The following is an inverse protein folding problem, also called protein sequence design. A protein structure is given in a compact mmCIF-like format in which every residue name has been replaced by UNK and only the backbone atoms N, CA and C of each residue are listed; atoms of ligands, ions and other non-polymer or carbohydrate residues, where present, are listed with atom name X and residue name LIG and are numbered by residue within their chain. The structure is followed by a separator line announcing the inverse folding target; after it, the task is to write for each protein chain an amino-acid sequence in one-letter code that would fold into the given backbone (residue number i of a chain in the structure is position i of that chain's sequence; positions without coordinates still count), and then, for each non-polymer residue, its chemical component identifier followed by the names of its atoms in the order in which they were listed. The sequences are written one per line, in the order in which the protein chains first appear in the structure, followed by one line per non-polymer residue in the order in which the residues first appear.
data_IF_075826600145
#
_entry.id   IF_075826600145
#
_cell.length_a   1.000
_cell.length_b   1.000
_cell.length_c   1.000
_cell.angle_alpha   90.00
_cell.angle_beta   90.00
_cell.angle_gamma   90.00
#
_symmetry.space_group_name_H-M   'P 1'
#
loop_
_entity.id
_entity.type
_entity.pdbx_description
1 polymer ?
#
# COMPACT_ATOMS: atom_id res chain seq x y z
N UNK A 1 -4.58 27.74 -78.45
CA UNK A 1 -3.94 27.44 -77.80
C UNK A 1 -3.21 28.71 -76.83
N UNK A 2 -3.66 28.84 -75.51
CA UNK A 2 -2.91 28.08 -74.89
C UNK A 2 -3.63 27.21 -73.62
N UNK A 3 -3.11 26.19 -72.61
CA UNK A 3 -3.37 26.65 -71.47
C UNK A 3 -4.02 25.33 -70.83
N UNK A 4 -3.43 23.94 -70.32
CA UNK A 4 -3.49 22.83 -69.40
C UNK A 4 -2.74 23.20 -68.79
N UNK A 5 -2.67 24.00 -67.38
CA UNK A 5 -1.43 24.33 -66.43
C UNK A 5 -1.85 24.65 -64.93
N UNK A 6 -3.26 24.65 -64.66
CA UNK A 6 -3.64 25.15 -63.62
C UNK A 6 -4.67 24.04 -62.75
N UNK A 7 -4.70 23.15 -63.05
CA UNK A 7 -5.22 22.22 -62.02
C UNK A 7 -4.65 20.79 -61.74
N UNK A 8 -3.59 20.83 -61.04
CA UNK A 8 -2.68 20.08 -60.19
C UNK A 8 -1.75 20.60 -59.11
N UNK A 9 -2.29 21.53 -58.44
CA UNK A 9 -1.86 22.20 -56.86
C UNK A 9 -2.96 22.33 -56.29
N UNK A 10 -4.32 21.73 -56.40
CA UNK A 10 -5.53 21.70 -55.19
C UNK A 10 -5.59 20.05 -54.21
N UNK A 11 -4.50 18.89 -54.30
CA UNK A 11 -4.53 17.81 -53.81
C UNK A 11 -3.54 17.55 -52.70
N UNK A 12 -2.94 17.94 -52.27
CA UNK A 12 -2.09 17.96 -51.25
C UNK A 12 -2.15 18.61 -49.89
N UNK A 13 -3.32 19.05 -49.43
CA UNK A 13 -3.25 19.60 -48.39
C UNK A 13 -4.91 19.14 -47.76
N UNK A 14 -4.96 17.81 -47.74
CA UNK A 14 -5.88 17.01 -46.66
C UNK A 14 -5.52 15.95 -46.25
N UNK A 15 -4.45 15.37 -45.86
CA UNK A 15 -4.13 14.27 -44.82
C UNK A 15 -3.16 14.65 -43.85
N UNK A 16 -3.27 15.45 -42.62
CA UNK A 16 -2.51 15.65 -41.83
C UNK A 16 -3.03 16.15 -40.51
N UNK A 17 -4.25 15.82 -40.14
CA UNK A 17 -5.60 15.43 -39.37
C UNK A 17 -6.34 14.43 -38.60
N UNK A 18 -5.32 13.57 -38.39
CA UNK A 18 -5.32 12.30 -37.28
C UNK A 18 -4.34 12.01 -36.83
N UNK A 19 -3.99 12.12 -35.78
CA UNK A 19 -3.31 11.49 -34.74
C UNK A 19 -2.72 12.22 -32.99
N UNK A 20 -3.61 12.66 -32.93
CA UNK A 20 -3.73 13.16 -31.20
C UNK A 20 -4.18 11.50 -30.41
N UNK A 21 -3.67 10.75 -30.47
CA UNK A 21 -3.96 9.49 -29.30
C UNK A 21 -3.73 10.70 -28.03
N UNK A 22 -4.56 11.20 -27.39
CA UNK A 22 -4.46 11.19 -26.17
C UNK A 22 -3.78 10.09 -25.44
N UNK A 23 -2.50 10.34 -25.25
CA UNK A 23 -1.44 9.49 -23.83
C UNK A 23 -2.21 9.52 -23.09
N UNK A 24 -3.20 8.45 -22.63
CA UNK A 24 -3.44 7.96 -21.37
C UNK A 24 -2.41 7.79 -20.60
N UNK A 25 -2.06 9.08 -19.65
CA UNK A 25 -1.07 9.76 -18.64
C UNK A 25 -1.22 8.17 -17.47
N UNK A 26 -0.48 6.93 -17.36
CA UNK A 26 -0.47 6.22 -16.93
C UNK A 26 -0.15 6.82 -15.29
N UNK A 27 -1.11 6.49 -14.86
CA UNK A 27 -0.82 6.60 -13.09
C UNK A 27 0.61 6.21 -12.87
N UNK A 28 1.12 7.17 -11.97
CA UNK A 28 2.36 6.61 -11.05
C UNK A 28 2.09 5.45 -10.37
N UNK A 29 2.60 4.43 -10.98
CA UNK A 29 3.07 3.22 -10.65
C UNK A 29 3.75 3.21 -9.01
N UNK A 30 4.42 4.12 -9.30
CA UNK A 30 5.98 4.95 -8.48
C UNK A 30 6.01 4.72 -7.09
N UNK A 31 6.39 4.21 -5.99
CA UNK A 31 6.55 4.70 -4.50
C UNK A 31 6.84 6.21 -4.36
N UNK A 32 6.05 6.49 -3.81
CA UNK A 32 6.31 8.04 -3.08
C UNK A 32 7.39 8.29 -2.38
N UNK A 33 8.00 9.15 -2.40
CA UNK A 33 9.44 9.38 -2.07
C UNK A 33 9.33 10.16 -0.63
N UNK A 34 9.29 9.52 0.58
CA UNK A 34 8.99 9.96 1.71
C UNK A 34 10.28 10.40 2.58
N UNK A 35 11.51 10.69 1.53
CA UNK A 35 12.81 11.24 1.83
C UNK A 35 13.26 12.00 1.25
N UNK A 36 13.73 13.33 1.83
CA UNK A 36 13.81 14.53 1.19
C UNK A 36 15.24 14.09 0.80
N UNK A 37 15.16 14.53 -0.68
CA UNK A 37 16.95 13.81 -1.65
C UNK A 37 18.03 14.74 -1.39
N UNK A 38 17.82 16.05 -0.44
CA UNK A 38 19.07 16.41 0.02
C UNK A 38 19.60 16.10 1.66
N UNK A 39 18.75 15.66 2.48
CA UNK A 39 18.94 15.00 3.60
C UNK A 39 20.32 13.84 3.68
N UNK A 40 20.53 14.23 4.88
CA UNK A 40 22.24 13.27 5.13
C UNK A 40 21.65 12.82 6.53
N UNK A 41 21.59 11.73 6.64
CA UNK A 41 21.71 10.74 7.78
C UNK A 41 22.98 10.04 8.17
N UNK A 42 23.55 10.29 9.26
CA UNK A 42 24.58 9.82 9.41
C UNK A 42 24.66 7.72 9.53
N UNK A 43 25.28 7.52 9.20
CA UNK A 43 25.55 5.91 9.38
C UNK A 43 26.38 5.87 10.98
N UNK A 44 25.52 5.23 12.03
CA UNK A 44 26.18 4.88 13.54
C UNK A 44 26.92 4.21 13.25
N UNK A 45 27.77 4.09 14.36
CA UNK A 45 28.58 3.23 14.94
C UNK A 45 27.89 1.96 15.44
N UNK A 46 27.85 0.55 14.48
CA UNK A 46 26.92 -0.83 15.02
C UNK A 46 28.24 -1.85 15.61
N UNK A 47 29.42 -1.37 15.70
CA UNK A 47 30.39 -2.25 15.83
C UNK A 47 30.26 -3.17 17.42
N UNK A 48 29.25 -2.63 18.18
CA UNK A 48 29.20 -3.02 19.27
C UNK A 48 27.49 -3.81 19.38
N UNK A 49 26.84 -4.11 18.09
CA UNK A 49 26.03 -4.81 17.83
C UNK A 49 26.13 -6.24 17.83
N UNK A 50 25.91 -6.67 19.05
CA UNK A 50 25.63 -8.26 18.72
C UNK A 50 24.65 -9.58 17.52
N UNK A 51 23.70 -8.78 17.41
CA UNK A 51 22.99 -8.99 16.57
C UNK A 51 21.55 -8.40 16.73
N UNK A 52 20.98 -8.25 15.10
CA UNK A 52 19.63 -7.76 14.71
C UNK A 52 18.62 -8.71 14.66
N UNK A 53 17.80 -9.05 14.97
CA UNK A 53 16.54 -9.89 14.98
C UNK A 53 15.10 -8.78 14.82
N UNK A 54 15.07 -8.97 13.44
CA UNK A 54 13.36 -8.18 12.79
C UNK A 54 12.69 -9.05 13.23
N UNK A 55 11.72 -9.33 14.36
CA UNK A 55 10.37 -9.70 14.55
C UNK A 55 9.44 -9.21 13.66
N UNK A 56 8.43 -10.03 13.12
CA UNK A 56 7.54 -10.27 11.89
C UNK A 56 6.29 -10.96 12.16
N UNK A 57 5.27 -10.78 11.82
CA UNK A 57 3.87 -11.98 11.24
C UNK A 57 4.30 -12.64 10.10
N UNK A 58 3.30 -13.58 9.98
CA UNK A 58 3.21 -14.44 8.89
C UNK A 58 1.82 -14.38 8.67
N UNK A 59 0.86 -13.78 8.55
CA UNK A 59 -0.60 -13.33 8.64
C UNK A 59 -0.78 -11.90 7.79
N UNK A 60 0.51 -11.61 7.32
CA UNK A 60 -0.04 -9.90 6.42
C UNK A 60 0.27 -9.90 5.10
N UNK A 61 0.19 -11.13 4.44
CA UNK A 61 0.50 -10.59 2.70
C UNK A 61 0.09 -9.37 2.26
N UNK A 62 1.05 -8.90 1.41
CA UNK A 62 1.96 -9.59 0.66
C UNK A 62 3.29 -8.97 1.88
N UNK A 63 3.14 -8.24 2.80
CA UNK A 63 4.35 -7.92 3.59
C UNK A 63 5.05 -8.70 4.46
N UNK A 64 4.60 -9.71 4.50
CA UNK A 64 4.81 -10.96 5.74
C UNK A 64 3.84 -11.89 5.76
N UNK A 65 4.51 -13.14 5.26
CA UNK A 65 3.46 -14.65 4.98
C UNK A 65 4.58 -15.74 4.67
N UNK A 66 4.27 -16.73 4.91
CA UNK A 66 5.00 -18.21 4.37
C UNK A 66 4.44 -18.09 3.00
N UNK A 67 5.50 -18.08 1.97
CA UNK A 67 5.27 -18.52 0.75
C UNK A 67 5.17 -20.16 0.31
N UNK A 68 4.82 -20.54 -1.14
CA UNK A 68 4.32 -21.96 -1.40
C UNK A 68 5.48 -22.81 -0.89
N UNK A 69 6.76 -23.04 -0.41
CA UNK A 69 7.93 -23.53 -0.39
C UNK A 69 8.13 -23.25 1.02
N UNK A 70 7.35 -22.66 1.75
CA UNK A 70 7.98 -22.85 3.68
C UNK A 70 8.30 -22.13 3.90
N UNK A 71 8.51 -21.07 3.25
CA UNK A 71 9.71 -19.44 3.20
C UNK A 71 9.15 -18.66 3.86
N UNK A 72 9.67 -18.05 5.06
CA UNK A 72 9.26 -16.53 5.51
C UNK A 72 9.26 -15.26 4.33
N UNK A 73 8.79 -15.11 3.44
CA UNK A 73 8.88 -14.24 2.36
C UNK A 73 7.91 -13.15 2.83
N UNK A 74 7.94 -11.67 2.10
CA UNK A 74 7.50 -10.70 1.73
C UNK A 74 8.07 -9.17 1.81
N UNK A 75 7.13 -8.15 1.41
CA UNK A 75 7.54 -7.14 1.68
C UNK A 75 8.73 -6.19 2.64
N UNK A 76 8.19 -6.69 3.84
CA UNK A 76 8.74 -6.33 5.52
C UNK A 76 10.36 -7.10 5.36
N UNK A 77 9.66 -8.74 4.88
CA UNK A 77 10.80 -9.74 5.10
C UNK A 77 12.14 -9.22 4.29
N UNK A 78 11.84 -8.58 2.92
CA UNK A 78 13.17 -8.27 1.68
C UNK A 78 13.50 -7.10 2.42
N UNK A 79 13.05 -5.95 2.85
CA UNK A 79 13.13 -5.05 3.43
C UNK A 79 14.40 -4.99 4.19
N UNK A 80 13.81 -5.81 5.16
CA UNK A 80 14.86 -5.99 6.80
C UNK A 80 15.76 -7.25 6.26
N UNK A 81 15.99 -7.52 4.91
CA UNK A 81 17.34 -8.23 4.91
C UNK A 81 18.00 -7.06 3.73
N UNK A 82 17.24 -6.21 3.10
CA UNK A 82 18.31 -5.02 2.49
C UNK A 82 19.05 -4.00 3.54
N UNK A 83 18.03 -3.75 4.53
CA UNK A 83 18.22 -3.17 6.01
C UNK A 83 19.69 -3.54 5.71
N UNK A 84 19.69 -4.71 6.58
CA UNK A 84 21.04 -5.56 7.20
C UNK A 84 21.92 -5.47 6.02
N UNK A 85 22.11 -5.50 4.62
CA UNK A 85 22.72 -5.42 3.50
C UNK A 85 23.09 -4.12 3.64
N UNK A 86 22.49 -2.74 3.46
CA UNK A 86 22.82 -1.75 3.74
C UNK A 86 23.61 -1.47 4.77
N UNK A 87 23.28 -2.21 6.31
CA UNK A 87 24.52 -1.55 7.36
C UNK A 87 25.22 -2.48 7.19
N UNK A 88 25.77 -3.69 6.35
CA UNK A 88 26.94 -4.54 5.97
C UNK A 88 26.68 -5.25 7.41
N UNK A 89 25.56 -5.63 8.20
CA UNK A 89 26.12 -6.81 9.16
C UNK A 89 25.21 -8.11 8.92
N UNK A 90 25.12 -8.43 7.79
CA UNK A 90 24.38 -9.63 7.09
C UNK A 90 24.66 -10.87 8.07
N UNK A 91 25.88 -10.75 8.36
CA UNK A 91 25.90 -12.27 9.03
C UNK A 91 25.30 -11.77 10.78
N UNK A 92 25.15 -11.15 11.34
CA UNK A 92 24.52 -10.32 12.60
C UNK A 92 22.58 -10.44 12.43
N UNK A 93 22.43 -10.12 11.23
CA UNK A 93 20.88 -10.43 10.73
C UNK A 93 20.21 -11.59 10.71
N UNK A 94 18.93 -11.87 11.77
CA UNK A 94 17.86 -12.44 11.59
C UNK A 94 16.42 -11.76 10.91
N UNK A 95 15.59 -12.52 10.63
CA UNK A 95 14.28 -12.44 10.79
C UNK A 95 13.40 -13.31 11.46
N UNK A 96 12.60 -13.30 12.65
CA UNK A 96 11.86 -14.31 13.20
C UNK A 96 10.37 -14.04 13.10
N UNK A 97 9.64 -15.35 12.71
CA UNK A 97 8.21 -15.05 12.69
C UNK A 97 7.45 -15.07 14.12
N UNK A 98 6.88 -14.49 14.88
CA UNK A 98 5.97 -14.70 16.04
C UNK A 98 4.44 -14.34 16.10
N UNK A 99 3.64 -14.83 16.65
CA UNK A 99 2.30 -13.85 16.46
C UNK A 99 1.96 -12.79 16.54
N UNK A 100 1.28 -12.31 16.04
CA UNK A 100 1.13 -10.47 16.48
C UNK A 100 0.55 -10.04 18.02
N UNK A 101 0.28 -10.56 18.73
CA UNK A 101 0.64 -10.50 20.34
C UNK A 101 1.51 -10.53 21.88
N UNK A 102 2.58 -11.31 20.83
CA UNK A 102 4.00 -11.76 21.07
C UNK A 102 4.65 -10.58 20.39
N UNK A 103 4.47 -10.02 19.07
CA UNK A 103 5.58 -8.68 19.07
C UNK A 103 6.07 -7.75 19.82
N UNK A 104 4.94 -7.22 20.95
CA UNK A 104 5.71 -5.70 21.59
C UNK A 104 6.24 -6.57 22.96
N UNK A 105 5.79 -8.02 23.55
CA UNK A 105 6.38 -8.31 24.68
C UNK A 105 7.91 -8.85 24.17
N UNK A 106 7.49 -9.90 23.13
CA UNK A 106 9.46 -10.13 22.65
C UNK A 106 9.99 -9.03 22.39
N UNK A 107 10.03 -7.72 21.52
CA UNK A 107 10.95 -6.94 21.76
C UNK A 107 11.31 -6.31 22.64
N UNK A 108 10.08 -5.77 24.09
CA UNK A 108 10.60 -5.70 25.11
C UNK A 108 11.36 -7.02 25.99
N UNK A 109 11.18 -7.45 26.11
CA UNK A 109 12.56 -8.78 26.84
C UNK A 109 13.58 -9.30 25.85
N UNK A 110 13.73 -8.02 25.15
CA UNK A 110 15.00 -8.42 24.24
C UNK A 110 14.82 -9.27 23.23
N UNK A 111 14.13 -10.47 22.80
CA UNK A 111 14.13 -11.69 22.16
C UNK A 111 14.07 -11.06 20.63
N UNK A 112 13.95 -9.96 20.27
CA UNK A 112 14.10 -9.39 18.98
C UNK A 112 14.71 -8.20 19.19
N UNK A 113 15.48 -6.99 18.69
CA UNK A 113 15.50 -5.31 18.46
C UNK A 113 14.95 -4.63 17.60
N UNK A 114 13.83 -5.27 17.09
CA UNK A 114 13.25 -4.35 15.83
C UNK A 114 12.04 -5.34 15.36
N UNK A 115 10.65 -4.30 15.34
CA UNK A 115 9.72 -5.33 14.59
C UNK A 115 9.51 -4.40 13.19
N UNK A 116 9.16 -5.24 11.88
CA UNK A 116 8.45 -5.14 11.36
C UNK A 116 7.47 -5.83 10.29
N UNK A 117 6.40 -5.41 11.03
CA UNK A 117 4.88 -5.84 11.32
C UNK A 117 3.54 -5.38 10.79
N UNK A 118 4.40 -3.50 10.19
CA UNK A 118 2.89 -3.02 9.79
C UNK A 118 2.23 -2.69 11.17
N UNK A 119 3.39 -2.15 12.53
CA UNK A 119 2.54 -1.82 13.76
C UNK A 119 2.18 -0.43 13.45
N UNK A 120 0.97 0.48 13.74
CA UNK A 120 0.46 1.18 13.59
C UNK A 120 0.89 2.24 14.73
N UNK A 121 1.67 3.93 14.59
CA UNK A 121 2.38 4.31 15.19
C UNK A 121 1.18 4.88 15.97
N UNK A 122 0.91 4.83 17.32
CA UNK A 122 0.15 5.73 18.56
C UNK A 122 0.92 6.66 19.23
N UNK A 123 -0.07 7.33 19.71
CA UNK A 123 1.14 8.48 20.68
C UNK A 123 0.94 7.52 22.16
N UNK A 124 0.40 6.34 21.99
CA UNK A 124 0.73 5.48 23.51
C UNK A 124 1.87 4.79 23.46
N UNK A 125 2.09 4.36 22.09
CA UNK A 125 3.57 3.23 21.52
C UNK A 125 4.58 4.19 21.47
N UNK A 126 4.84 5.65 20.95
CA UNK A 126 5.68 6.59 21.38
C UNK A 126 6.23 6.79 22.66
N UNK A 127 5.51 6.58 23.25
CA UNK A 127 5.65 6.67 24.98
C UNK A 127 6.62 5.58 25.15
N UNK A 128 6.73 4.32 24.88
CA UNK A 128 7.14 3.24 25.38
C UNK A 128 8.34 2.96 24.22
N UNK A 129 8.45 3.11 22.46
CA UNK A 129 8.86 2.58 21.68
C UNK A 129 9.70 3.86 21.08
N UNK A 130 10.58 3.75 20.14
CA UNK A 130 11.43 4.08 19.03
C UNK A 130 10.49 3.80 17.39
N UNK A 131 10.58 4.85 16.91
CA UNK A 131 10.03 4.21 15.45
C UNK A 131 11.24 4.73 14.64
N UNK A 132 11.35 4.18 13.65
CA UNK A 132 12.26 5.14 12.08
C UNK A 132 10.94 5.59 11.39
N UNK A 133 11.53 6.41 10.76
CA UNK A 133 10.65 7.55 9.39
C UNK A 133 9.89 6.31 8.94
N UNK A 134 8.63 7.13 8.35
CA UNK A 134 7.58 6.12 7.48
C UNK A 134 8.62 5.72 6.19
N UNK A 135 8.75 4.69 5.35
CA UNK A 135 9.08 4.31 4.18
C UNK A 135 8.19 3.72 3.43
N UNK A 136 6.58 3.99 3.92
CA UNK A 136 5.45 3.73 2.94
C UNK A 136 4.69 3.96 3.49
N UNK A 137 3.26 4.63 2.86
CA UNK A 137 2.32 5.55 3.19
C UNK A 137 1.15 4.63 2.22
N UNK A 138 -0.48 4.07 3.21
CA UNK A 138 -0.83 3.62 2.52
C UNK A 138 -2.19 4.74 2.59
N UNK A 139 -2.78 4.43 1.55
CA UNK A 139 -3.75 5.37 0.96
C UNK A 139 -5.18 4.74 1.19
N UNK A 140 -5.93 5.32 1.64
CA UNK A 140 -7.46 4.91 1.74
C UNK A 140 -8.10 5.37 -0.03
N UNK A 141 -8.72 4.45 -0.50
CA UNK A 141 -9.30 4.54 -1.76
C UNK A 141 -10.64 3.98 -2.36
N UNK A 142 -11.52 4.37 -3.32
CA UNK A 142 -12.32 3.72 -3.83
C UNK A 142 -12.70 2.58 -4.68
N UNK A 143 -13.61 1.72 -4.23
CA UNK A 143 -13.71 0.92 -5.27
C UNK A 143 -15.10 0.78 -5.67
N UNK A 144 -15.39 0.86 -7.05
CA UNK A 144 -16.70 0.43 -7.81
C UNK A 144 -17.25 -0.48 -8.33
N UNK A 145 -18.38 -0.81 -8.20
CA UNK A 145 -18.85 -1.60 -8.97
C UNK A 145 -18.87 -1.48 -11.05
N UNK A 146 -18.33 -1.70 -11.71
CA UNK A 146 -18.22 -1.06 -12.48
C UNK A 146 -19.36 -1.74 -13.71
N UNK A 147 -19.93 -2.94 -13.14
CA UNK A 147 -21.25 -3.54 -14.20
C UNK A 147 -22.32 -2.51 -13.89
N UNK A 148 -22.80 -2.24 -12.57
CA UNK A 148 -23.70 -1.66 -11.81
C UNK A 148 -23.84 -0.27 -12.31
N UNK A 149 -22.15 0.70 -12.14
CA UNK A 149 -21.98 2.02 -12.63
C UNK A 149 -20.83 2.19 -13.34
N UNK A 150 -20.75 1.96 -14.68
CA UNK A 150 -20.07 2.14 -15.06
C UNK A 150 -19.39 3.20 -15.85
N UNK A 151 -19.74 4.56 -15.07
CA UNK A 151 -19.71 5.39 -15.87
C UNK A 151 -18.88 6.27 -14.48
N UNK A 152 -18.72 5.52 -13.75
CA UNK A 152 -17.62 6.08 -12.24
C UNK A 152 -16.57 6.51 -12.73
N UNK A 153 -15.80 7.39 -12.94
CA UNK A 153 -14.47 7.92 -12.80
C UNK A 153 -13.71 8.27 -11.65
N UNK A 154 -14.16 9.32 -11.12
CA UNK A 154 -14.12 9.71 -10.08
C UNK A 154 -14.88 9.82 -8.58
N UNK A 155 -14.60 10.19 -7.74
CA UNK A 155 -15.22 10.59 -6.24
C UNK A 155 -16.91 11.26 -6.85
N UNK A 156 -16.52 12.63 -7.39
CA UNK A 156 -17.48 13.89 -7.85
C UNK A 156 -18.84 12.52 -8.35
N UNK A 157 -18.43 11.41 -9.08
CA UNK A 157 -19.58 10.84 -9.80
C UNK A 157 -20.20 9.78 -8.86
N UNK A 158 -19.71 9.98 -7.51
CA UNK A 158 -20.52 9.15 -6.87
C UNK A 158 -21.51 9.66 -5.99
N UNK A 159 -21.82 11.55 -6.34
CA UNK A 159 -22.69 12.50 -6.03
C UNK A 159 -24.05 11.65 -5.92
N UNK A 160 -24.91 11.68 -5.03
CA UNK A 160 -26.54 11.09 -4.84
C UNK A 160 -26.32 9.16 -4.51
N UNK A 161 -25.22 8.85 -4.46
CA UNK A 161 -25.23 7.26 -4.89
C UNK A 161 -24.44 6.88 -3.78
N UNK A 162 -24.80 5.63 -3.04
CA UNK A 162 -24.51 5.07 -1.91
C UNK A 162 -23.49 4.76 -1.80
N UNK A 163 -22.60 5.05 -0.66
CA UNK A 163 -21.16 4.73 -0.63
C UNK A 163 -21.03 4.05 0.56
N UNK A 164 -20.48 2.54 -0.08
CA UNK A 164 -20.29 1.82 1.23
C UNK A 164 -19.26 2.07 2.14
N UNK A 165 -19.04 1.91 3.41
CA UNK A 165 -17.98 1.88 4.57
C UNK A 165 -18.34 0.82 5.81
N UNK A 166 -17.53 0.33 6.03
CA UNK A 166 -17.37 -0.51 7.65
C UNK A 166 -17.49 0.53 8.88
N UNK A 167 -19.08 0.03 9.26
CA UNK A 167 -19.37 1.40 10.40
C UNK A 167 -18.41 1.13 11.77
N UNK A 168 -18.14 2.46 12.79
CA UNK A 168 -17.04 2.74 13.54
C UNK A 168 -16.11 2.39 13.26
N UNK A 169 -15.25 2.44 11.65
CA UNK A 169 -14.05 2.43 11.18
C UNK A 169 -13.47 4.13 11.39
N UNK A 170 -12.14 4.31 10.88
CA UNK A 170 -11.87 5.20 10.81
C UNK A 170 -11.73 5.94 9.32
N UNK A 171 -12.09 4.86 8.38
CA UNK A 171 -12.61 5.23 6.75
C UNK A 171 -14.00 5.92 6.82
N UNK A 172 -14.81 5.40 7.90
CA UNK A 172 -15.91 5.89 7.99
C UNK A 172 -15.90 7.40 8.35
N UNK A 173 -15.22 7.50 9.35
CA UNK A 173 -14.78 8.79 9.78
C UNK A 173 -13.90 9.72 8.53
N UNK A 174 -13.10 9.59 8.07
CA UNK A 174 -12.36 10.15 6.90
C UNK A 174 -13.30 10.23 5.76
N UNK A 175 -14.26 9.20 5.16
CA UNK A 175 -15.33 9.50 4.15
C UNK A 175 -16.07 10.70 3.96
N UNK A 176 -16.54 11.00 6.01
CA UNK A 176 -17.69 11.71 6.34
C UNK A 176 -16.65 13.03 6.21
N UNK A 177 -15.35 12.99 6.82
CA UNK A 177 -14.53 14.35 6.72
C UNK A 177 -14.14 15.05 5.55
N UNK A 178 -14.04 14.22 4.30
CA UNK A 178 -13.34 14.57 3.10
C UNK A 178 -14.55 14.77 1.85
N UNK A 179 -15.28 13.99 2.49
CA UNK A 179 -16.45 13.86 1.26
C UNK A 179 -17.94 13.96 1.85
N UNK A 180 -18.00 15.18 2.98
CA UNK A 180 -19.35 15.11 3.10
C UNK A 180 -20.79 15.13 2.58
N UNK A 181 -20.60 15.16 1.01
CA UNK A 181 -21.56 15.88 -0.04
C UNK A 181 -21.78 14.01 -0.42
N UNK A 182 -21.47 12.85 -0.02
CA UNK A 182 -21.97 11.47 -0.40
C UNK A 182 -22.74 11.06 0.39
N UNK A 183 -23.22 9.95 0.07
CA UNK A 183 -24.23 9.35 1.45
C UNK A 183 -23.33 7.71 1.85
N UNK A 184 -23.43 8.22 3.04
CA UNK A 184 -22.26 6.76 3.37
C UNK A 184 -23.18 5.63 4.00
N UNK A 185 -23.02 5.04 3.56
CA UNK A 185 -24.06 3.82 4.00
C UNK A 185 -22.83 2.59 4.70
N UNK A 186 -23.06 2.49 6.20
CA UNK A 186 -22.21 1.56 7.22
C UNK A 186 -22.79 0.00 7.07
N UNK A 187 -21.82 -0.68 7.28
CA UNK A 187 -21.93 -2.21 7.28
C UNK A 187 -20.89 -2.33 8.84
N UNK A 188 -21.64 -3.61 9.04
CA UNK A 188 -21.14 -4.35 10.12
C UNK A 188 -20.02 -4.74 10.09
N UNK A 189 -19.54 -5.52 8.85
CA UNK A 189 -18.37 -5.74 8.84
C UNK A 189 -17.93 -5.77 7.26
N UNK A 190 -16.42 -6.27 6.79
CA UNK A 190 -16.00 -5.94 5.68
C UNK A 190 -17.00 -7.07 4.40
N UNK A 191 -17.49 -8.26 5.01
CA UNK A 191 -18.12 -9.06 4.04
C UNK A 191 -19.18 -8.88 3.33
N UNK A 192 -20.53 -8.26 4.10
CA UNK A 192 -21.17 -7.53 3.90
C UNK A 192 -21.27 -6.58 2.88
N UNK A 193 -20.15 -5.37 3.45
CA UNK A 193 -19.79 -4.25 2.60
C UNK A 193 -19.46 -4.81 1.04
N UNK A 194 -18.43 -5.97 0.72
CA UNK A 194 -18.04 -6.31 -0.26
C UNK A 194 -18.99 -7.56 -1.19
N UNK A 195 -19.99 -7.82 -0.35
CA UNK A 195 -21.64 -8.40 -1.30
C UNK A 195 -22.33 -7.50 -1.66
N UNK A 196 -22.53 -6.57 -0.53
CA UNK A 196 -23.32 -5.38 -1.35
C UNK A 196 -22.52 -4.28 -2.20
N UNK A 197 -21.45 -4.36 -2.75
CA UNK A 197 -20.72 -3.67 -3.17
C UNK A 197 -20.81 -4.83 -4.86
N UNK A 198 -20.64 -6.38 -4.74
CA UNK A 198 -20.78 -6.85 -5.76
C UNK A 198 -21.84 -7.06 -6.18
N UNK A 199 -23.35 -7.04 -5.06
CA UNK A 199 -24.59 -7.17 -5.63
C UNK A 199 -25.05 -5.82 -6.56
N UNK A 200 -24.15 -4.52 -6.44
CA UNK A 200 -24.64 -3.32 -6.63
C UNK A 200 -25.50 -2.16 -5.91
N UNK A 201 -25.70 -3.41 -4.65
CA UNK A 201 -26.66 -2.54 -3.15
C UNK A 201 -25.61 -1.26 -2.64
N UNK A 202 -24.65 -0.94 -2.80
CA UNK A 202 -23.85 0.42 -3.35
C UNK A 202 -22.79 0.59 -4.33
N UNK A 203 -22.82 1.94 -5.12
CA UNK A 203 -22.05 2.15 -5.97
C UNK A 203 -20.60 1.69 -5.87
N UNK A 204 -20.07 2.40 -4.74
CA UNK A 204 -18.80 2.37 -4.05
C UNK A 204 -18.40 1.81 -2.99
N UNK A 205 -17.04 0.90 -2.68
CA UNK A 205 -16.88 1.03 -1.39
C UNK A 205 -15.61 1.49 -0.73
N UNK A 206 -15.30 2.36 0.10
CA UNK A 206 -14.20 3.23 0.45
C UNK A 206 -13.73 2.48 1.77
N UNK A 207 -12.58 2.02 1.76
CA UNK A 207 -11.55 1.36 2.38
C UNK A 207 -10.21 1.78 2.46
N UNK A 208 -9.37 1.75 3.26
CA UNK A 208 -7.80 1.39 2.97
C UNK A 208 -7.92 0.12 1.86
N UNK A 209 -7.02 1.01 0.75
CA UNK A 209 -6.15 -0.48 -0.44
C UNK A 209 -5.76 -1.88 0.50
N UNK A 210 -5.71 -1.75 1.35
CA UNK A 210 -5.07 -3.00 1.58
C UNK A 210 -6.02 -4.19 2.46
N UNK A 211 -6.97 -3.71 3.01
CA UNK A 211 -7.75 -5.07 3.54
C UNK A 211 -8.52 -6.03 2.53
N UNK A 212 -8.50 -5.67 1.32
CA UNK A 212 -9.24 -6.29 0.40
C UNK A 212 -8.57 -7.94 -0.29
N UNK A 213 -7.06 -7.93 -0.39
CA UNK A 213 -7.10 -9.09 -0.95
C UNK A 213 -6.79 -10.52 -0.44
N UNK A 214 -6.92 -10.20 1.04
CA UNK A 214 -5.94 -11.42 1.66
C UNK A 214 -7.20 -12.33 1.71
N UNK A 215 -8.61 -12.02 0.91
CA UNK A 215 -9.93 -12.91 0.82
C UNK A 215 -9.47 -13.57 -0.38
N UNK A 216 -8.90 -13.15 -1.27
CA UNK A 216 -8.53 -13.62 -2.68
C UNK A 216 -8.03 -15.07 -2.39
N UNK A 217 -6.88 -14.93 -1.83
CA UNK A 217 -5.97 -16.19 -1.46
C UNK A 217 -6.71 -17.07 -0.60
N UNK A 218 -7.41 -17.09 0.21
CA UNK A 218 -8.08 -17.81 1.30
C UNK A 218 -8.89 -18.99 0.98
N UNK A 219 -9.93 -18.01 -0.24
CA UNK A 219 -11.00 -19.06 -0.66
C UNK A 219 -10.87 -19.51 -2.11
N UNK A 220 -9.47 -19.44 -2.19
CA UNK A 220 -9.01 -20.00 -3.22
C UNK A 220 -8.95 -21.25 -3.10
N UNK A 221 -8.30 -21.79 -1.77
CA UNK A 221 -7.82 -22.92 -1.21
C UNK A 221 -8.74 -23.91 -0.39
N UNK A 222 -10.14 -23.28 -0.12
CA UNK A 222 -10.95 -23.81 0.71
C UNK A 222 -10.39 -23.63 2.22
N UNK A 223 -9.37 -23.31 2.60
CA UNK A 223 -9.01 -23.46 3.85
C UNK A 223 -8.96 -21.96 4.39
N UNK A 224 -10.00 -21.50 5.33
CA UNK A 224 -9.56 -20.33 6.44
C UNK A 224 -10.86 -19.73 6.66
N UNK A 225 -11.98 -19.91 7.58
CA UNK A 225 -12.32 -18.81 8.38
C UNK A 225 -11.47 -17.90 9.12
N UNK A 226 -11.66 -16.68 8.70
CA UNK A 226 -11.04 -15.57 9.76
C UNK A 226 -9.35 -15.30 9.18
N UNK A 227 -9.00 -14.18 8.73
CA UNK A 227 -7.91 -13.34 8.59
C UNK A 227 -7.85 -11.54 8.72
N UNK A 228 -6.94 -11.12 9.54
CA UNK A 228 -7.41 -9.36 9.64
C UNK A 228 -6.29 -9.11 8.73
N UNK A 229 -6.42 -7.57 8.26
CA UNK A 229 -5.35 -7.01 7.55
C UNK A 229 -5.79 -5.64 6.80
N UNK A 230 -4.82 -5.05 7.13
CA UNK A 230 -5.12 -3.64 6.22
C UNK A 230 -4.83 -3.60 4.70
N UNK A 231 -5.49 -2.67 4.18
CA UNK A 231 -5.01 -1.55 2.80
C UNK A 231 -4.62 -1.92 1.55
N UNK A 232 -3.58 -2.73 1.39
CA UNK A 232 -3.16 -3.20 -0.06
C UNK A 232 -4.14 -4.37 -0.68
N UNK A 233 -5.08 -4.57 -0.49
CA UNK A 233 -5.86 -6.01 -0.65
C UNK A 233 -6.96 -5.46 -1.51
N UNK A 234 -6.84 -3.93 -2.12
CA UNK A 234 -8.43 -3.72 -2.82
C UNK A 234 -7.87 -4.13 -4.40
N UNK A 235 -6.54 -3.84 -4.63
CA UNK A 235 -6.01 -3.76 -6.33
C UNK A 235 -5.66 -5.27 -6.48
N UNK A 236 -5.13 -6.28 -5.37
CA UNK A 236 -5.58 -7.30 -5.55
C UNK A 236 -6.88 -8.33 -5.58
N UNK A 237 -8.06 -7.49 -4.67
CA UNK A 237 -9.56 -8.36 -5.01
C UNK A 237 -9.99 -7.42 -6.21
N UNK A 238 -9.76 -6.86 -6.99
CA UNK A 238 -10.09 -6.30 -7.70
C UNK A 238 -9.88 -7.54 -9.21
N UNK A 239 -8.51 -7.83 -9.01
CA UNK A 239 -8.15 -8.31 -9.64
C UNK A 239 -8.04 -10.06 -10.06
N UNK A 240 -8.73 -10.33 -8.75
CA UNK A 240 -8.95 -11.30 -8.55
C UNK A 240 -10.45 -12.10 -8.99
N UNK A 241 -10.63 -13.59 -9.03
CA UNK A 241 -11.71 -14.14 -9.43
C UNK A 241 -12.60 -13.60 -8.31
N UNK A 242 -12.73 -13.52 -7.38
CA UNK A 242 -13.60 -12.96 -6.33
C UNK A 242 -14.29 -11.59 -6.85
N UNK A 243 -13.90 -10.95 -7.23
CA UNK A 243 -14.65 -9.63 -7.65
C UNK A 243 -15.65 -10.20 -8.92
N UNK A 244 -15.22 -11.61 -9.33
CA UNK A 244 -16.24 -12.06 -10.78
C UNK A 244 -15.98 -10.42 -11.76
N UNK A 245 -15.03 -9.84 -11.54
CA UNK A 245 -14.73 -9.06 -12.79
C UNK A 245 -16.22 -7.66 -12.41
N UNK A 246 -16.45 -7.57 -11.66
CA UNK A 246 -17.01 -6.67 -11.26
C UNK A 246 -17.13 -4.95 -10.93
N UNK A 247 -15.21 -5.33 -10.30
CA UNK A 247 -14.93 -4.19 -9.97
C UNK A 247 -14.15 -3.38 -10.08
N UNK A 248 -13.55 -2.16 -10.27
CA UNK A 248 -12.67 -1.29 -10.44
C UNK A 248 -12.31 -0.12 -9.06
N UNK A 249 -10.79 -0.26 -9.22
CA UNK A 249 -10.42 0.93 -8.32
C UNK A 249 -9.91 2.14 -9.17
N UNK A 250 -10.79 3.34 -8.91
CA UNK A 250 -11.01 4.65 -9.43
C UNK A 250 -10.08 5.75 -9.04
N UNK A 251 -9.28 6.53 -9.59
CA UNK A 251 -8.43 7.93 -9.68
C UNK A 251 -8.49 8.54 -7.90
N UNK A 252 -7.66 8.33 -7.24
CA UNK A 252 -7.47 8.98 -6.37
C UNK A 252 -7.21 8.07 -5.25
N UNK A 253 -5.85 9.05 -4.68
CA UNK A 253 -5.12 8.03 -3.62
C UNK A 253 -5.58 8.68 -2.37
N UNK A 254 -6.03 8.91 -1.70
CA UNK A 254 -6.45 9.74 -0.06
C UNK A 254 -5.31 9.32 1.46
N UNK A 255 -4.44 10.67 1.29
CA UNK A 255 -3.98 10.48 2.37
C UNK A 255 -4.25 11.21 3.87
N UNK A 256 -4.35 11.25 4.96
CA UNK A 256 -4.22 11.52 6.41
C UNK A 256 -3.63 11.11 7.13
N UNK A 257 -2.89 11.54 7.99
CA UNK A 257 -1.77 11.51 8.85
C UNK A 257 -3.09 11.40 10.11
N UNK A 258 -4.29 11.83 10.53
CA UNK A 258 -4.88 12.18 11.12
C UNK A 258 -5.82 11.28 11.05
N UNK A 259 -5.90 10.43 9.97
CA UNK A 259 -7.13 9.60 9.97
C UNK A 259 -5.79 8.42 10.08
N UNK A 260 -5.19 8.24 8.94
CA UNK A 260 -3.96 6.66 8.65
C UNK A 260 -2.94 6.35 9.10
N UNK A 261 -2.52 7.95 10.22
CA UNK A 261 -1.34 7.73 10.83
C UNK A 261 -0.11 8.00 9.58
N UNK A 262 1.22 8.06 10.46
CA UNK A 262 2.11 8.21 9.47
C UNK A 262 2.81 7.63 8.49
N UNK A 263 2.29 6.34 8.53
CA UNK A 263 2.56 5.31 7.08
C UNK A 263 3.57 4.26 8.04
N UNK A 264 3.55 3.23 7.62
CA UNK A 264 4.50 1.99 8.06
C UNK A 264 6.35 2.23 8.25
N UNK A 265 6.25 1.86 9.72
CA UNK A 265 7.42 2.22 9.95
C UNK A 265 7.83 0.68 10.79
N UNK A 266 9.68 0.78 11.08
CA UNK A 266 10.02 -0.31 11.96
C UNK A 266 10.27 0.30 13.35
N UNK A 267 9.81 -0.30 14.27
CA UNK A 267 9.26 -0.03 15.53
C UNK A 267 10.71 -1.05 16.59
N UNK A 268 11.24 -0.31 17.40
CA UNK A 268 12.39 -0.53 18.31
C UNK A 268 12.53 -0.06 19.58
N UNK A 269 13.25 -0.53 20.54
CA UNK A 269 13.23 -0.29 21.86
C UNK A 269 13.85 1.52 22.26
N UNK A 270 12.78 2.23 22.56
CA UNK A 270 13.50 3.63 22.82
C UNK A 270 14.71 3.82 23.49
N UNK A 271 15.54 2.89 24.63
CA UNK A 271 16.59 2.63 24.92
C UNK A 271 17.84 2.53 23.77
N UNK A 272 17.14 2.14 22.33
CA UNK A 272 18.56 1.92 21.20
C UNK A 272 18.24 3.23 20.19
N UNK A 273 18.82 4.98 20.47
CA UNK A 273 18.25 5.39 19.62
C UNK A 273 19.56 5.44 18.44
N UNK A 274 20.69 4.65 18.86
CA UNK A 274 21.37 4.11 17.71
C UNK A 274 21.16 3.57 16.53
N UNK A 275 19.94 2.38 16.87
CA UNK A 275 19.44 1.54 16.05
C UNK A 275 18.52 2.02 14.85
N UNK A 276 17.43 2.86 15.88
CA UNK A 276 16.45 3.59 15.12
C UNK A 276 18.00 4.83 14.17
N UNK A 277 18.62 5.37 14.29
CA UNK A 277 19.67 6.07 13.38
C UNK A 277 20.02 5.30 11.98
N UNK A 278 20.51 4.21 12.49
CA UNK A 278 20.46 3.03 11.83
C UNK A 278 19.63 2.81 10.49
N UNK A 279 18.55 2.29 11.00
CA UNK A 279 17.61 1.67 10.43
C UNK A 279 17.08 3.38 9.17
N UNK A 280 17.26 4.42 9.91
CA UNK A 280 16.83 5.63 9.24
C UNK A 280 17.84 5.38 7.83
N UNK A 281 18.86 6.11 8.50
CA UNK A 281 20.30 5.69 7.13
C UNK A 281 19.63 4.86 6.53
N UNK A 282 19.49 3.51 6.79
CA UNK A 282 19.49 2.47 5.69
C UNK A 282 18.23 2.69 4.88
N UNK A 283 17.16 3.35 5.65
CA UNK A 283 16.31 3.41 4.50
C UNK A 283 16.31 4.48 3.55
N UNK A 284 17.07 5.66 3.87
CA UNK A 284 17.48 6.71 3.46
C UNK A 284 18.13 6.35 2.03
N UNK A 285 19.02 5.55 2.49
CA UNK A 285 20.19 4.88 1.18
C UNK A 285 19.42 3.77 0.23
N UNK A 286 18.45 3.06 0.92
CA UNK A 286 17.60 2.40 -0.30
C UNK A 286 16.82 2.99 -0.98
N UNK A 287 15.94 4.24 -0.25
CA UNK A 287 14.93 4.66 -1.18
C UNK A 287 16.04 6.02 -2.58
N UNK A 288 17.12 6.08 -1.89
CA UNK A 288 17.75 6.61 -2.71
C UNK A 288 18.80 5.68 -4.08
N UNK A 289 18.67 4.77 -3.76
CA UNK A 289 19.65 3.73 -4.74
C UNK A 289 18.22 3.32 -5.76
N UNK A 290 17.16 3.66 -5.33
CA UNK A 290 15.77 2.72 -6.18
C UNK A 290 16.25 1.73 -5.50
N UNK A 291 16.57 0.91 -4.54
CA UNK A 291 16.31 -0.52 -4.62
C UNK A 291 15.11 -0.67 -3.37
N UNK A 292 14.67 0.60 -2.57
CA UNK A 292 13.29 0.71 -1.70
C UNK A 292 11.89 -0.17 -3.00
N UNK A 293 12.14 0.96 -3.78
CA UNK A 293 11.05 0.84 -5.22
C UNK A 293 11.32 -0.54 -6.03
N UNK A 294 12.37 -1.14 -6.26
CA UNK A 294 12.41 -2.32 -6.56
C UNK A 294 11.77 -3.43 -6.03
N UNK A 295 12.41 -3.39 -4.15
CA UNK A 295 11.24 -4.13 -3.67
C UNK A 295 9.70 -3.93 -3.29
N UNK A 296 9.39 -2.99 -3.48
CA UNK A 296 8.25 -2.53 -3.88
C UNK A 296 7.54 -3.09 -5.24
N UNK A 297 7.66 -2.59 -6.16
CA UNK A 297 7.58 -3.31 -7.57
C UNK A 297 6.98 -4.99 -7.73
N UNK A 298 8.00 -5.40 -6.86
CA UNK A 298 7.79 -6.92 -6.74
C UNK A 298 6.58 -7.32 -6.09
N UNK A 299 6.15 -7.07 -4.77
CA UNK A 299 5.04 -7.33 -4.23
C UNK A 299 3.80 -6.26 -4.58
N UNK A 300 4.48 -5.09 -5.36
CA UNK A 300 3.25 -4.24 -5.54
C UNK A 300 3.02 -4.08 -7.04
N UNK A 301 2.51 -4.93 -8.49
CA UNK A 301 3.14 -4.84 -9.42
C UNK A 301 2.35 -3.78 -10.00
N UNK A 302 1.19 -3.65 -9.88
CA UNK A 302 0.07 -2.70 -10.20
C UNK A 302 0.01 -1.36 -9.46
N UNK A 303 0.55 -1.15 -8.63
CA UNK A 303 0.89 -0.07 -7.24
C UNK A 303 -0.09 0.02 -6.78
N UNK A 304 0.12 0.93 -5.64
CA UNK A 304 -1.29 1.14 -4.57
C UNK A 304 -1.38 2.78 -4.31
N UNK A 305 -0.84 3.86 -5.31
CA UNK A 305 -0.85 4.56 -5.56
C UNK A 305 -1.71 5.61 -6.53
#
# INVERSE_FOLDING_TARGET
MPSAFFLRICRIFLLSAVLGAGSAMAQPKDLPRLFDARERIARPDLSGLARLRFLTTVDFPPFNFIDQSGKLSGFHVDLAREICRELEIEAKCQIQAVTYPELMPALEQGQGEAIAAGISVTSELRQRFAFSRAFMQLPARFVVNTKAAPAITGPADLAQRPVGVVSGTIHEAMLKAFFPELEAKGFSDRDSLLSALREGAVAAAFSDGMQLSFWVSALREGAVAAAFSDGMQLSFWVSGSLAGGCCAVIEGSYFSQRFLGEGLTIMNRKAEPALTQAIDHALLALSRSGRLEEIYLRYFPNGIY
#
